data_IF_183676002007
#
_entry.id   IF_183676002007
#
_cell.length_a   1.000
_cell.length_b   1.000
_cell.length_c   1.000
_cell.angle_alpha   90.00
_cell.angle_beta   90.00
_cell.angle_gamma   90.00
#
_symmetry.space_group_name_H-M   'P 1'
#
loop_
_entity.id
_entity.type
_entity.pdbx_description
1 polymer ?
#
# COMPACT_ATOMS: atom_id res chain seq x y z
N UNK A 1 -53.77 -8.87 21.71
CA UNK A 1 -53.45 -7.69 20.20
C UNK A 1 -51.91 -7.40 20.99
N UNK A 2 -51.48 -7.07 22.16
CA UNK A 2 -50.08 -6.59 22.24
C UNK A 2 -49.06 -7.97 22.70
N UNK A 3 -49.74 -9.33 23.02
CA UNK A 3 -49.00 -10.15 23.97
C UNK A 3 -48.49 -10.65 22.32
N UNK A 4 -48.85 -10.91 21.19
CA UNK A 4 -48.72 -11.29 20.28
C UNK A 4 -47.89 -10.38 19.30
N UNK A 5 -48.04 -9.28 19.65
CA UNK A 5 -46.92 -8.21 18.94
C UNK A 5 -45.62 -8.62 19.47
N UNK A 6 -45.45 -8.19 21.00
CA UNK A 6 -44.49 -8.30 21.35
C UNK A 6 -43.96 -9.82 21.13
N UNK A 7 -44.58 -11.05 20.74
CA UNK A 7 -44.07 -12.35 20.52
C UNK A 7 -43.29 -12.26 18.99
N UNK A 8 -44.07 -11.64 18.26
CA UNK A 8 -43.21 -11.72 16.63
C UNK A 8 -41.93 -10.37 16.80
N UNK A 9 -42.07 -9.59 17.87
CA UNK A 9 -41.02 -8.68 18.14
C UNK A 9 -39.95 -9.48 18.84
N UNK A 10 -39.70 -10.25 19.31
CA UNK A 10 -39.08 -11.18 19.99
C UNK A 10 -38.07 -12.04 19.48
N UNK A 11 -39.24 -12.85 18.27
CA UNK A 11 -38.89 -13.88 17.25
C UNK A 11 -37.58 -13.39 16.11
N UNK A 12 -37.90 -11.90 15.75
CA UNK A 12 -36.99 -11.46 14.91
C UNK A 12 -35.87 -10.61 15.86
N UNK A 13 -35.16 -10.07 17.05
CA UNK A 13 -34.76 -9.89 17.54
C UNK A 13 -33.43 -10.48 17.61
N UNK A 14 -32.33 -9.57 16.84
CA UNK A 14 -30.65 -9.78 16.57
C UNK A 14 -30.35 -10.68 17.62
N UNK A 15 -29.49 -11.22 17.55
CA UNK A 15 -28.12 -12.03 18.46
C UNK A 15 -27.45 -11.35 18.95
N UNK A 16 -26.72 -11.09 19.65
CA UNK A 16 -25.80 -10.35 21.07
C UNK A 16 -24.25 -10.07 20.00
N UNK A 17 -24.45 -10.89 19.02
CA UNK A 17 -22.83 -10.71 18.18
C UNK A 17 -22.98 -9.86 17.00
N UNK A 18 -24.25 -10.05 16.48
CA UNK A 18 -24.58 -9.32 15.19
C UNK A 18 -24.90 -7.60 15.94
N UNK A 19 -25.41 -7.51 17.13
CA UNK A 19 -25.79 -6.00 18.11
C UNK A 19 -23.83 -5.30 18.03
N UNK A 20 -23.19 -6.59 18.63
CA UNK A 20 -21.69 -6.12 18.75
C UNK A 20 -21.01 -6.01 17.42
N UNK A 21 -21.35 -6.16 16.21
CA UNK A 21 -20.81 -5.96 14.88
C UNK A 21 -21.50 -4.85 14.21
N UNK A 22 -22.06 -4.57 14.62
CA UNK A 22 -23.24 -2.78 14.69
C UNK A 22 -22.80 -2.22 15.20
N UNK A 23 -21.93 -2.22 15.85
CA UNK A 23 -21.39 -1.04 17.40
C UNK A 23 -22.52 -0.76 18.43
N UNK A 24 -23.82 -1.33 18.10
CA UNK A 24 -25.06 -1.24 18.72
C UNK A 24 -25.10 -1.46 20.23
N UNK A 25 -24.32 -2.62 20.68
CA UNK A 25 -23.67 -3.33 22.16
C UNK A 25 -22.16 -3.06 21.72
N UNK A 26 -21.71 -2.58 22.86
CA UNK A 26 -20.32 -2.40 23.34
C UNK A 26 -19.27 -3.74 23.34
N UNK A 27 -18.45 -3.95 22.82
CA UNK A 27 -17.70 -5.11 23.13
C UNK A 27 -16.96 -5.35 24.40
N UNK A 28 -17.30 -6.28 25.06
CA UNK A 28 -16.39 -6.51 26.61
C UNK A 28 -17.35 -6.19 27.46
N UNK A 29 -16.26 -7.09 28.44
CA UNK A 29 -17.71 -7.14 30.00
C UNK A 29 -17.33 -5.88 30.74
N UNK A 30 -17.13 -4.90 30.32
CA UNK A 30 -16.82 -3.34 30.95
C UNK A 30 -18.28 -2.99 31.62
N UNK A 31 -18.13 -2.36 32.71
CA UNK A 31 -19.55 -1.96 33.05
C UNK A 31 -20.06 -1.10 32.47
N UNK A 32 -21.48 -0.99 32.17
CA UNK A 32 -22.02 -0.16 31.50
C UNK A 32 -21.89 1.67 31.79
N UNK A 33 -21.40 1.86 33.22
CA UNK A 33 -20.99 3.38 33.59
C UNK A 33 -19.68 3.97 33.34
N UNK A 34 -18.53 2.36 32.54
CA UNK A 34 -17.03 2.90 32.21
C UNK A 34 -16.88 2.91 30.74
N UNK A 35 -18.14 2.36 30.34
CA UNK A 35 -18.19 2.37 28.78
C UNK A 35 -17.61 3.91 28.06
N UNK A 36 -18.75 4.68 28.45
CA UNK A 36 -17.76 6.18 28.28
C UNK A 36 -16.65 6.53 28.33
N UNK A 37 -16.31 6.83 29.40
CA UNK A 37 -14.63 6.67 29.52
C UNK A 37 -13.33 5.98 29.21
N UNK A 38 -13.83 4.60 28.90
CA UNK A 38 -12.68 4.12 28.27
C UNK A 38 -13.09 4.02 27.02
N UNK A 39 -13.96 4.63 26.18
CA UNK A 39 -14.15 5.05 25.09
C UNK A 39 -13.43 6.49 24.53
N UNK A 40 -13.69 7.26 25.25
CA UNK A 40 -12.65 8.48 25.72
C UNK A 40 -11.26 8.64 26.04
N UNK A 41 -10.95 7.51 26.35
CA UNK A 41 -9.54 7.21 26.70
C UNK A 41 -8.49 6.74 25.50
N UNK A 42 -9.41 5.71 24.95
CA UNK A 42 -9.08 4.86 23.55
C UNK A 42 -8.85 5.81 23.14
N UNK A 43 -9.77 6.84 22.60
CA UNK A 43 -9.64 8.09 21.42
C UNK A 43 -8.02 8.77 21.87
N UNK A 44 -8.39 9.03 23.06
CA UNK A 44 -6.95 10.22 23.50
C UNK A 44 -6.01 9.34 23.02
N UNK A 45 -5.81 7.89 23.30
CA UNK A 45 -4.55 7.56 22.94
C UNK A 45 -4.14 7.01 21.82
N UNK A 46 -5.53 6.89 20.55
CA UNK A 46 -5.40 7.13 19.19
C UNK A 46 -4.75 8.53 18.78
N UNK A 47 -5.40 9.76 18.98
CA UNK A 47 -5.04 11.14 18.95
C UNK A 47 -3.35 11.23 19.10
N UNK A 48 -3.27 10.70 20.01
CA UNK A 48 -1.46 11.03 20.79
C UNK A 48 -0.62 9.78 20.25
N UNK A 49 -0.89 8.95 19.70
CA UNK A 49 -0.35 8.22 18.83
C UNK A 49 -0.10 8.94 17.57
N UNK A 50 -1.36 9.17 16.88
CA UNK A 50 -1.17 9.74 15.50
C UNK A 50 -0.87 10.94 15.35
N UNK A 51 -0.31 11.90 16.23
CA UNK A 51 0.39 13.07 16.82
C UNK A 51 2.22 12.96 16.50
N UNK A 52 2.07 11.96 17.40
CA UNK A 52 3.73 11.53 17.48
C UNK A 52 4.22 10.82 16.38
N UNK A 53 2.85 10.55 15.49
CA UNK A 53 3.69 9.81 14.14
C UNK A 53 3.32 10.56 13.06
N UNK A 54 2.47 11.51 13.43
CA UNK A 54 2.70 12.84 12.35
C UNK A 54 4.05 13.85 12.16
N UNK A 55 4.60 13.93 13.23
CA UNK A 55 5.86 14.78 14.00
C UNK A 55 6.79 13.75 13.22
N UNK A 56 6.61 12.59 13.24
CA UNK A 56 8.04 11.70 11.95
C UNK A 56 7.59 11.35 11.10
N UNK A 57 6.90 12.05 10.49
CA UNK A 57 6.10 11.52 9.27
C UNK A 57 7.44 12.20 7.85
N UNK A 58 7.74 11.14 7.41
CA UNK A 58 8.72 11.13 6.92
C UNK A 58 8.85 12.29 5.60
N UNK A 59 9.18 13.15 4.72
CA UNK A 59 9.19 13.79 3.77
C UNK A 59 8.92 13.00 2.20
N UNK A 60 8.41 13.82 1.47
CA UNK A 60 8.17 13.15 0.23
C UNK A 60 9.64 12.44 -0.39
N UNK A 61 10.26 13.02 -0.76
CA UNK A 61 11.66 12.78 -1.25
C UNK A 61 12.34 11.52 -0.22
N UNK A 62 11.95 11.32 0.70
CA UNK A 62 12.63 10.21 1.86
C UNK A 62 11.57 9.13 1.07
N UNK A 63 10.71 8.71 1.53
CA UNK A 63 9.45 7.83 0.36
C UNK A 63 9.98 7.58 -0.58
N UNK A 64 9.84 8.28 -1.60
CA UNK A 64 11.22 8.21 -3.17
C UNK A 64 12.55 7.37 -2.74
N UNK A 65 12.75 8.09 -1.68
CA UNK A 65 14.49 6.99 -1.65
C UNK A 65 13.74 6.16 -0.99
N UNK A 66 13.41 5.59 -0.28
CA UNK A 66 12.48 4.54 0.16
C UNK A 66 11.86 3.34 -0.50
N UNK A 67 12.26 3.73 -1.87
CA UNK A 67 10.94 3.13 -2.76
C UNK A 67 9.17 3.37 -2.42
N UNK A 68 8.77 3.97 -1.32
CA UNK A 68 7.65 3.67 -0.74
C UNK A 68 6.27 4.18 -1.47
N UNK A 69 6.70 5.43 -2.12
CA UNK A 69 6.02 6.72 -2.76
C UNK A 69 5.55 6.18 -4.31
N UNK A 70 6.44 5.12 -4.90
CA UNK A 70 6.04 4.60 -5.95
C UNK A 70 6.15 2.97 -6.08
N UNK A 71 5.10 2.53 -6.54
CA UNK A 71 5.08 0.96 -6.47
C UNK A 71 6.26 0.13 -5.61
N UNK A 72 6.56 -0.54 -4.75
CA UNK A 72 6.83 -1.49 -4.01
C UNK A 72 7.19 -2.40 -5.18
N UNK A 73 8.51 -2.63 -5.20
CA UNK A 73 9.35 -3.65 -5.83
C UNK A 73 9.94 -3.79 -7.53
N UNK A 74 10.30 -2.61 -7.72
CA UNK A 74 11.44 -2.75 -8.36
C UNK A 74 12.67 -1.56 -8.25
N UNK A 75 13.72 -1.70 -7.11
CA UNK A 75 14.77 -0.96 -7.61
C UNK A 75 15.58 -1.47 -8.39
N UNK A 76 15.37 -0.31 -9.83
CA UNK A 76 16.13 0.22 -10.49
C UNK A 76 16.74 1.43 -10.27
N UNK A 77 17.14 2.25 -10.23
CA UNK A 77 17.84 3.37 -10.11
C UNK A 77 17.25 3.83 -11.64
N UNK A 78 16.61 4.22 -11.16
CA UNK A 78 15.97 5.29 -12.75
C UNK A 78 16.27 6.79 -11.76
N UNK A 79 17.36 7.27 -12.67
CA UNK A 79 17.78 8.64 -12.47
C UNK A 79 16.37 9.47 -12.91
N UNK A 80 15.32 9.60 -13.56
CA UNK A 80 14.31 10.04 -14.45
C UNK A 80 13.63 10.72 -13.17
N UNK A 81 13.37 10.55 -11.65
CA UNK A 81 12.11 10.57 -11.10
C UNK A 81 12.24 11.93 -10.68
N UNK A 82 12.77 13.10 -11.55
CA UNK A 82 12.17 14.84 -11.48
C UNK A 82 10.79 14.91 -11.35
N UNK A 83 10.27 14.13 -12.58
CA UNK A 83 8.81 14.83 -13.39
C UNK A 83 7.81 14.90 -12.05
N UNK A 84 7.58 15.20 -11.18
CA UNK A 84 6.81 15.69 -10.15
C UNK A 84 5.14 15.91 -11.40
N UNK A 85 4.96 15.58 -12.12
CA UNK A 85 3.77 15.59 -13.15
C UNK A 85 2.88 14.91 -13.67
N UNK A 86 2.23 13.47 -12.90
CA UNK A 86 1.62 12.44 -13.44
C UNK A 86 0.53 12.20 -11.80
N UNK A 87 -0.74 11.90 -12.24
CA UNK A 87 -1.49 11.97 -11.34
C UNK A 87 -1.29 10.76 -10.62
N UNK A 88 -2.25 10.29 -9.45
CA UNK A 88 -1.68 9.33 -8.56
C UNK A 88 -2.21 7.81 -9.67
N UNK A 89 -3.32 7.99 -10.02
CA UNK A 89 -4.26 7.24 -10.99
C UNK A 89 -3.32 6.61 -12.05
N UNK A 90 -2.51 7.26 -12.49
CA UNK A 90 -1.98 7.45 -13.74
C UNK A 90 -0.49 6.36 -13.49
N UNK A 91 0.27 6.65 -12.51
CA UNK A 91 1.64 6.48 -12.33
C UNK A 91 1.60 4.42 -12.21
N UNK A 92 0.69 4.02 -12.24
CA UNK A 92 0.84 2.28 -12.17
C UNK A 92 0.79 2.04 -13.67
N UNK A 93 0.08 2.74 -14.72
CA UNK A 93 0.18 2.42 -16.53
C UNK A 93 1.05 2.73 -16.84
N UNK A 94 1.87 4.33 -16.37
CA UNK A 94 2.66 4.71 -16.58
C UNK A 94 4.19 4.01 -16.50
N UNK A 95 4.58 3.39 -15.47
CA UNK A 95 5.49 2.11 -14.82
C UNK A 95 5.29 0.91 -15.49
N UNK A 96 3.98 -0.20 -16.03
CA UNK A 96 3.81 -0.62 -16.77
C UNK A 96 4.18 -0.15 -17.87
N UNK A 97 3.70 1.14 -19.28
CA UNK A 97 4.45 1.32 -19.82
C UNK A 97 6.30 1.36 -20.19
N UNK A 98 6.48 2.48 -19.15
CA UNK A 98 7.73 1.90 -19.12
C UNK A 98 8.86 0.91 -19.33
N UNK A 99 8.11 0.16 -18.52
CA UNK A 99 8.42 -1.77 -18.28
C UNK A 99 8.67 -1.94 -19.64
N UNK A 100 7.52 -1.98 -20.59
CA UNK A 100 7.09 -2.40 -21.91
C UNK A 100 8.52 -1.89 -23.06
N UNK A 101 8.75 -0.39 -22.94
CA UNK A 101 9.42 0.45 -23.35
C UNK A 101 10.99 -0.13 -23.28
N UNK A 102 11.19 -0.58 -21.90
CA UNK A 102 12.74 -0.79 -21.77
C UNK A 102 12.58 -2.36 -22.34
N UNK A 103 11.82 -3.07 -21.96
CA UNK A 103 11.46 -4.95 -23.01
C UNK A 103 12.46 -4.71 -24.18
N UNK A 104 11.51 -3.82 -24.92
CA UNK A 104 11.45 -3.62 -26.26
C UNK A 104 12.66 -3.45 -26.70
N UNK A 105 13.33 -2.08 -25.87
CA UNK A 105 14.93 -1.36 -25.86
C UNK A 105 15.77 -2.15 -25.58
N UNK A 106 15.76 -3.15 -24.82
CA UNK A 106 16.37 -4.11 -24.59
C UNK A 106 16.68 -5.32 -25.60
N UNK A 107 15.37 -5.60 -26.19
CA UNK A 107 14.96 -6.88 -26.99
C UNK A 107 16.39 -6.42 -28.38
N UNK A 108 15.54 -5.46 -28.93
CA UNK A 108 16.34 -4.58 -29.87
C UNK A 108 18.33 -4.63 -29.51
N UNK A 109 18.41 -3.87 -28.31
CA UNK A 109 20.30 -4.23 -27.98
C UNK A 109 21.08 -5.73 -28.11
N UNK A 110 20.12 -6.56 -27.60
CA UNK A 110 20.36 -7.95 -27.33
C UNK A 110 20.07 -8.80 -28.87
N UNK A 111 19.49 -8.40 -29.90
CA UNK A 111 19.47 -8.77 -30.89
C UNK A 111 20.69 -8.53 -31.74
N UNK A 112 20.90 -6.66 -31.76
CA UNK A 112 22.26 -6.49 -32.24
C UNK A 112 23.56 -6.80 -31.34
N UNK A 113 23.32 -7.94 -30.66
CA UNK A 113 24.53 -8.68 -29.87
C UNK A 113 25.67 -8.85 -30.90
N UNK A 114 26.67 -8.17 -30.92
CA UNK A 114 28.57 -8.39 -31.14
C UNK A 114 28.60 -10.00 -30.62
N UNK A 115 29.06 -10.66 -31.92
CA UNK A 115 29.70 -12.15 -31.77
C UNK A 115 30.99 -12.25 -31.37
N UNK A 116 31.39 -13.44 -30.46
CA UNK A 116 32.73 -13.25 -29.63
C UNK A 116 34.30 -12.74 -30.97
N UNK A 117 33.77 -13.06 -31.80
CA UNK A 117 34.69 -12.50 -32.74
C UNK A 117 34.63 -11.90 -33.73
N UNK A 118 33.66 -11.23 -33.14
CA UNK A 118 33.62 -9.44 -33.26
C UNK A 118 34.37 -8.49 -32.01
N UNK A 119 34.17 -9.18 -31.23
CA UNK A 119 34.51 -8.74 -29.58
C UNK A 119 36.20 -8.58 -29.82
N UNK A 120 36.68 -9.65 -30.51
CA UNK A 120 38.37 -9.89 -31.04
C UNK A 120 38.74 -9.09 -31.27
N UNK A 121 38.11 -8.70 -32.56
CA UNK A 121 38.50 -7.87 -33.54
C UNK A 121 38.47 -6.28 -32.99
N UNK A 122 37.63 -6.76 -32.36
CA UNK A 122 37.30 -4.88 -31.24
C UNK A 122 38.35 -4.97 -30.62
N UNK A 123 39.10 -5.83 -29.95
CA UNK A 123 40.64 -5.80 -29.06
C UNK A 123 39.62 -5.90 -27.79
N UNK A 124 38.30 -6.43 -27.44
CA UNK A 124 37.65 -6.18 -26.37
C UNK A 124 38.30 -7.41 -25.74
N UNK A 125 38.12 -8.74 -26.40
CA UNK A 125 38.89 -9.92 -25.81
C UNK A 125 39.95 -10.49 -26.93
N UNK A 126 40.57 -11.05 -25.62
CA UNK A 126 42.16 -11.38 -25.57
C UNK A 126 41.69 -12.87 -26.69
N UNK A 127 42.94 -13.20 -26.92
CA UNK A 127 42.97 -14.43 -28.14
C UNK A 127 43.24 -15.40 -27.21
N UNK A 128 42.74 -16.17 -26.54
CA UNK A 128 42.94 -17.74 -25.70
C UNK A 128 43.97 -17.67 -24.37
N UNK A 129 42.34 -17.88 -23.28
CA UNK A 129 42.74 -18.64 -22.80
C UNK A 129 41.37 -19.44 -22.72
#
# INVERSE_FOLDING_TARGET
MEKERLEKLLKNRSDLKELQDKNILKTGNLAPALQAASADLQKSQLEDKLEGRLERRPEREELERRGISGLLLFAIPVQQLKDQNVAPALQGKMSDLERSQLEDKLGKEFASRPDVDQLRAKGILKEGE
#
